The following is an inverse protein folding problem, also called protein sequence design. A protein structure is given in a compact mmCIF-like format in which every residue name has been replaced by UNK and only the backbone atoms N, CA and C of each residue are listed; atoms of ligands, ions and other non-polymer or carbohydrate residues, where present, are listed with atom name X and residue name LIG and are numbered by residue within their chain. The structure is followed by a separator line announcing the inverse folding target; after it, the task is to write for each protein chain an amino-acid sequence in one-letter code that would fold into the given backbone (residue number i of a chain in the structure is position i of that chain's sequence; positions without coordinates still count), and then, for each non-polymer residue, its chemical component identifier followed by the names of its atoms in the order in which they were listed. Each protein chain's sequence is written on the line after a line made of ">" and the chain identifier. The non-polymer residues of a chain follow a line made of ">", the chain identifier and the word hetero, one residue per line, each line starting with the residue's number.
data_IF_804962897216
#
_entry.id   IF_804962897216
#
_cell.length_a   1.000
_cell.length_b   1.000
_cell.length_c   1.000
_cell.angle_alpha   90.00
_cell.angle_beta   90.00
_cell.angle_gamma   90.00
#
_symmetry.space_group_name_H-M   'P 1'
#
loop_
_entity.id
_entity.type
_entity.pdbx_description
1 polymer ?
#
# COMPACT_ATOMS: atom_id res chain seq x y z
N UNK A 1 -2.11 2.87 28.30
CA UNK A 1 -1.04 2.60 27.53
C UNK A 1 -0.56 2.39 25.98
N UNK A 2 -2.50 2.64 25.32
CA UNK A 2 -2.39 3.12 24.31
C UNK A 2 -2.15 4.35 23.58
N UNK A 3 -2.33 5.42 24.22
CA UNK A 3 -1.69 6.70 24.19
C UNK A 3 -0.41 6.80 23.88
N UNK A 4 0.06 5.79 23.67
CA UNK A 4 2.50 6.20 23.46
C UNK A 4 2.10 5.92 21.90
N UNK A 5 1.32 5.43 21.23
CA UNK A 5 1.44 4.54 20.30
C UNK A 5 1.32 4.91 18.57
N UNK A 6 0.98 6.57 19.11
CA UNK A 6 0.03 7.51 18.19
C UNK A 6 -0.73 7.19 16.84
N UNK A 7 -1.44 5.72 16.72
CA UNK A 7 -1.57 4.88 16.14
C UNK A 7 -2.84 6.53 15.00
N UNK A 8 -3.66 6.91 15.76
CA UNK A 8 -4.32 8.15 15.33
C UNK A 8 -3.40 8.80 14.01
N UNK A 9 -2.23 9.64 14.57
CA UNK A 9 -1.24 10.30 13.78
C UNK A 9 -0.72 9.52 12.32
N UNK A 10 -0.46 8.22 13.12
CA UNK A 10 -0.06 7.34 11.44
C UNK A 10 -0.94 6.94 10.57
N UNK A 11 -2.70 6.65 10.99
CA UNK A 11 -3.47 6.58 10.21
C UNK A 11 -3.64 8.07 9.29
N UNK A 12 -3.79 9.25 9.79
CA UNK A 12 -3.73 10.72 9.14
C UNK A 12 -2.68 11.23 7.90
N UNK A 13 -0.97 10.56 8.41
CA UNK A 13 -0.11 10.72 7.41
C UNK A 13 -0.79 9.45 6.55
N UNK A 14 -1.00 8.34 6.44
CA UNK A 14 -1.76 7.72 5.37
C UNK A 14 -2.15 8.16 4.62
N UNK A 15 -3.62 8.95 5.44
CA UNK A 15 -4.68 9.49 4.58
C UNK A 15 -4.73 10.51 4.08
N UNK A 16 -3.16 11.22 4.47
CA UNK A 16 -2.91 12.43 3.56
C UNK A 16 -2.77 12.22 2.37
N UNK A 17 -1.59 11.12 2.45
CA UNK A 17 -1.26 10.37 1.06
C UNK A 17 -1.83 9.73 0.21
N UNK A 18 -2.88 9.36 -0.07
CA UNK A 18 -4.46 9.25 -0.23
C UNK A 18 -4.61 10.47 -0.89
N UNK A 19 -4.95 11.75 -0.40
CA UNK A 19 -6.23 12.65 -0.95
C UNK A 19 -5.32 13.17 -2.13
N UNK A 20 -4.12 13.73 -2.50
CA UNK A 20 -3.94 13.27 -3.78
C UNK A 20 -4.12 12.73 -4.55
N UNK A 21 -4.12 11.59 -4.46
CA UNK A 21 -4.50 10.05 -5.20
C UNK A 21 -5.41 10.07 -5.89
N UNK A 22 -6.59 10.45 -4.70
CA UNK A 22 -7.84 10.40 -4.97
C UNK A 22 -8.44 11.51 -5.72
N UNK A 23 -7.85 12.50 -5.65
CA UNK A 23 -8.12 13.86 -6.31
C UNK A 23 -7.75 14.00 -7.98
N UNK A 24 -6.78 13.48 -8.11
CA UNK A 24 -5.53 13.25 -9.57
C UNK A 24 -6.34 11.72 -9.92
N UNK A 25 -6.77 10.60 -9.85
CA UNK A 25 -7.54 9.25 -10.45
C UNK A 25 -8.70 9.85 -10.59
N UNK A 26 -9.77 10.54 -9.55
CA UNK A 26 -11.26 11.03 -9.33
C UNK A 26 -11.44 11.91 -10.90
N UNK A 27 -10.45 12.81 -10.78
CA UNK A 27 -10.61 13.57 -12.42
C UNK A 27 -10.48 12.96 -13.47
N UNK A 28 -9.30 11.79 -13.73
CA UNK A 28 -8.95 11.12 -14.84
C UNK A 28 -10.23 10.43 -15.05
N UNK A 29 -11.10 9.16 -14.31
CA UNK A 29 -12.04 8.91 -14.52
C UNK A 29 -13.69 9.62 -15.17
N UNK A 30 -13.86 10.41 -14.02
CA UNK A 30 -14.89 11.64 -14.37
C UNK A 30 -14.49 12.33 -15.99
N UNK A 31 -13.68 12.50 -16.30
CA UNK A 31 -13.46 13.08 -18.02
C UNK A 31 -13.08 12.16 -18.45
N UNK A 32 -12.73 10.34 -18.34
CA UNK A 32 -12.88 9.35 -19.34
C UNK A 32 -14.15 9.04 -19.84
N UNK A 33 -15.14 9.05 -18.77
CA UNK A 33 -16.59 8.31 -18.81
C UNK A 33 -17.57 9.54 -19.34
N UNK A 34 -16.73 10.40 -18.95
CA UNK A 34 -17.51 11.69 -19.51
C UNK A 34 -17.75 11.92 -20.78
N UNK A 35 -16.49 11.57 -21.90
CA UNK A 35 -16.46 11.97 -23.25
C UNK A 35 -16.25 10.55 -23.30
N UNK A 36 -17.32 9.47 -22.93
CA UNK A 36 -17.74 8.26 -23.37
C UNK A 36 -16.81 7.52 -23.62
N UNK A 37 -15.98 7.14 -22.72
CA UNK A 37 -14.45 6.33 -22.80
C UNK A 37 -15.35 5.02 -21.71
N UNK A 38 -14.53 3.94 -21.85
CA UNK A 38 -15.10 2.71 -21.38
C UNK A 38 -13.77 2.22 -20.13
N UNK A 39 -14.37 1.28 -19.64
CA UNK A 39 -12.65 0.92 -18.56
C UNK A 39 -12.34 -1.08 -18.78
N UNK A 40 -11.43 -0.25 -20.08
CA UNK A 40 -10.90 -1.80 -20.17
C UNK A 40 -10.45 -2.49 -19.47
N UNK A 41 -9.96 -3.71 -19.23
CA UNK A 41 -9.13 -4.47 -18.01
C UNK A 41 -7.57 -3.65 -18.95
N UNK A 42 -7.30 -4.15 -20.28
CA UNK A 42 -6.17 -4.21 -20.50
C UNK A 42 -5.99 -3.07 -21.69
N UNK A 43 -4.95 -2.33 -21.85
CA UNK A 43 -5.22 -0.95 -22.81
C UNK A 43 -4.19 -1.56 -23.76
N UNK A 44 -4.75 -2.38 -25.17
CA UNK A 44 -3.64 -2.84 -26.01
C UNK A 44 -3.66 -1.64 -27.17
N UNK A 45 -2.38 -1.47 -27.51
CA UNK A 45 -1.95 -0.37 -28.35
C UNK A 45 -2.88 -0.78 -29.33
N UNK A 46 -3.61 0.30 -30.34
CA UNK A 46 -4.93 0.88 -31.18
C UNK A 46 -6.16 0.03 -31.03
N UNK A 47 -6.57 -0.52 -29.57
CA UNK A 47 -7.97 -1.19 -29.13
C UNK A 47 -8.18 0.13 -28.13
N UNK A 48 -7.72 1.15 -27.94
CA UNK A 48 -8.56 2.01 -26.91
C UNK A 48 -8.60 3.49 -27.52
N UNK A 49 -9.11 4.35 -26.97
CA UNK A 49 -9.35 5.57 -27.04
C UNK A 49 -8.79 6.42 -26.01
N UNK A 50 -8.29 8.01 -25.67
CA UNK A 50 -7.74 8.36 -24.69
C UNK A 50 -8.45 8.41 -24.01
N UNK A 51 -10.24 8.43 -23.96
CA UNK A 51 -11.04 8.52 -23.07
C UNK A 51 -11.44 7.23 -22.03
N UNK A 52 -10.82 6.02 -22.94
CA UNK A 52 -10.98 4.84 -22.05
C UNK A 52 -9.75 4.87 -21.47
N UNK A 53 -8.25 5.10 -21.87
CA UNK A 53 -6.84 5.24 -21.48
C UNK A 53 -7.40 6.09 -20.06
N UNK A 54 -7.67 7.61 -20.26
CA UNK A 54 -8.44 8.12 -18.55
C UNK A 54 -8.87 7.71 -17.83
N UNK A 55 -10.00 6.73 -17.80
CA UNK A 55 -10.63 6.22 -17.17
C UNK A 55 -10.39 5.07 -16.53
N UNK A 56 -9.51 3.89 -17.20
CA UNK A 56 -8.66 3.02 -16.67
C UNK A 56 -7.40 3.12 -15.65
N UNK A 57 -6.54 4.10 -16.61
CA UNK A 57 -5.74 5.03 -15.53
C UNK A 57 -6.33 5.07 -14.26
N UNK A 58 -7.40 6.59 -14.06
CA UNK A 58 -7.97 6.91 -13.25
C UNK A 58 -8.61 5.29 -12.03
N UNK A 59 -8.88 4.11 -12.67
CA UNK A 59 -9.93 3.09 -12.50
C UNK A 59 -8.99 2.43 -11.41
N UNK A 60 -7.38 1.88 -11.84
CA UNK A 60 -6.45 1.24 -11.67
C UNK A 60 -5.80 2.32 -10.35
N UNK A 61 -5.70 3.37 -10.48
CA UNK A 61 -5.04 4.70 -9.30
C UNK A 61 -6.24 4.28 -8.21
N UNK A 62 -7.23 4.13 -8.33
CA UNK A 62 -8.51 3.91 -7.13
C UNK A 62 -8.49 2.52 -7.26
N UNK A 63 -8.28 1.84 -7.60
CA UNK A 63 -7.84 0.21 -6.84
C UNK A 63 -6.96 -0.04 -6.08
N UNK A 64 -5.96 1.39 -6.55
CA UNK A 64 -4.40 0.33 -5.01
C UNK A 64 -4.45 1.67 -4.11
N UNK A 65 -6.03 2.26 -3.72
CA UNK A 65 -5.68 2.62 -2.42
C UNK A 65 -5.69 1.66 -1.02
N UNK A 66 -6.18 0.48 -1.48
CA UNK A 66 -5.37 0.00 0.10
C UNK A 66 -3.78 -0.65 0.01
N UNK A 67 -3.35 -0.27 -1.18
CA UNK A 67 -2.03 0.14 -1.51
C UNK A 67 -1.17 1.42 -0.71
N UNK A 68 -1.53 2.32 -1.02
CA UNK A 68 -1.46 3.33 -0.77
C UNK A 68 -1.47 3.46 0.76
N UNK A 69 -2.08 3.40 1.13
CA UNK A 69 -2.83 3.42 3.11
C UNK A 69 -2.04 2.28 3.92
N UNK A 70 -1.64 1.10 3.34
CA UNK A 70 -0.95 0.44 4.14
C UNK A 70 0.28 0.49 4.16
N UNK A 71 0.93 1.13 2.83
CA UNK A 71 2.33 1.46 2.36
C UNK A 71 2.40 2.83 3.46
N UNK A 72 1.94 3.88 3.59
CA UNK A 72 1.74 4.66 4.09
C UNK A 72 1.53 5.07 5.68
N UNK A 73 0.77 4.00 6.50
CA UNK A 73 1.23 3.69 7.50
C UNK A 73 1.93 2.81 7.96
N UNK A 74 2.87 2.06 7.63
CA UNK A 74 3.78 0.94 7.28
C UNK A 74 4.91 1.76 7.31
N UNK A 75 5.24 2.51 6.76
CA UNK A 75 6.36 4.10 6.41
C UNK A 75 6.08 4.93 7.48
N UNK A 76 4.83 5.68 8.03
CA UNK A 76 4.89 6.43 9.52
C UNK A 76 5.88 5.90 10.42
N UNK A 77 5.35 4.29 10.64
CA UNK A 77 5.24 3.73 11.71
C UNK A 77 6.99 3.25 11.90
N UNK A 78 7.48 2.81 10.95
CA UNK A 78 8.89 1.82 10.75
C UNK A 78 10.05 3.02 9.80
N UNK A 79 9.55 4.01 9.23
CA UNK A 79 10.23 4.41 7.97
C UNK A 79 10.39 3.70 6.95
N UNK A 80 11.48 3.69 5.80
CA UNK A 80 11.69 3.68 4.63
C UNK A 80 11.78 2.05 4.22
N UNK A 81 12.21 1.02 5.38
CA UNK A 81 12.34 -0.52 5.13
C UNK A 81 10.75 -1.11 5.58
N UNK A 82 9.69 -0.42 5.83
CA UNK A 82 8.18 -0.32 6.29
C UNK A 82 7.57 -0.52 4.46
N UNK A 83 8.32 0.28 3.45
CA UNK A 83 7.76 0.37 2.31
C UNK A 83 7.26 -0.66 1.53
N UNK A 84 8.47 -1.45 1.12
CA UNK A 84 8.15 -2.48 0.71
C UNK A 84 7.03 -3.82 1.21
N UNK A 85 7.18 -3.91 2.41
CA UNK A 85 6.28 -5.18 2.81
C UNK A 85 4.70 -4.54 3.00
N UNK A 86 4.62 -3.04 3.20
CA UNK A 86 3.31 -2.50 3.33
C UNK A 86 2.87 -2.25 1.86
N UNK A 87 3.43 -2.35 1.03
CA UNK A 87 3.29 -2.21 -0.62
C UNK A 87 2.91 -3.70 -1.00
N UNK A 88 3.32 -4.82 -0.68
CA UNK A 88 2.59 -5.88 -0.88
C UNK A 88 1.50 -6.47 0.31
N UNK A 89 1.69 -6.45 1.29
CA UNK A 89 0.36 -5.94 1.82
C UNK A 89 -0.79 -5.67 1.45
N UNK A 90 -0.86 -4.32 0.90
CA UNK A 90 -1.80 -3.47 0.17
C UNK A 90 -2.45 -4.54 -0.86
N UNK A 91 -1.31 -4.80 -1.61
CA UNK A 91 -1.51 -5.31 -3.13
C UNK A 91 -2.71 -7.23 -2.45
N UNK A 92 -2.29 -7.41 -1.68
CA UNK A 92 -2.69 -9.06 -0.64
C UNK A 92 -4.03 -8.55 -0.22
N UNK A 93 -4.27 -7.40 0.13
CA UNK A 93 -5.44 -6.48 0.82
C UNK A 93 -6.67 -6.46 -0.38
N UNK A 94 -6.36 -6.82 -1.84
CA UNK A 94 -6.83 -6.26 -2.40
C UNK A 94 -7.31 -7.59 -3.48
N UNK A 95 -6.47 -8.29 -3.29
CA UNK A 95 -6.59 -10.05 -4.02
C UNK A 95 -7.38 -10.90 -3.30
N UNK A 96 -7.72 -10.67 -1.63
CA UNK A 96 -8.51 -11.34 -1.18
C UNK A 96 -9.93 -10.69 -0.50
N UNK A 97 -10.29 -9.88 -0.92
CA UNK A 97 -11.29 -8.93 -1.22
C UNK A 97 -11.33 -8.12 0.09
N UNK A 98 -10.47 -8.07 0.66
CA UNK A 98 -10.70 -7.26 1.99
C UNK A 98 -10.65 -5.83 2.16
N UNK A 99 -9.92 -5.12 0.71
CA UNK A 99 -9.86 -3.79 0.26
C UNK A 99 -9.39 -3.02 1.24
N UNK A 100 -9.73 -1.96 1.30
CA UNK A 100 -9.49 -0.79 2.15
C UNK A 100 -8.83 -1.09 3.50
N UNK A 101 -9.78 -1.93 4.28
CA UNK A 101 -10.25 -2.05 5.88
C UNK A 101 -8.84 -2.88 6.12
N UNK A 102 -8.52 -4.14 5.43
CA UNK A 102 -7.48 -4.65 5.24
C UNK A 102 -5.80 -3.63 4.47
N UNK A 103 -6.26 -3.11 4.04
CA UNK A 103 -5.04 -2.12 3.55
C UNK A 103 -4.79 -1.36 4.94
N UNK A 104 -5.88 -1.29 6.05
CA UNK A 104 -5.38 -0.21 7.09
C UNK A 104 -4.75 -1.15 8.18
N UNK A 105 -5.55 -2.32 8.32
CA UNK A 105 -5.04 -3.34 9.22
C UNK A 105 -3.64 -3.96 8.89
N UNK A 106 -3.54 -4.24 7.83
CA UNK A 106 -2.18 -5.14 7.01
C UNK A 106 -0.91 -4.12 7.37
N UNK A 107 -1.48 -2.72 7.46
CA UNK A 107 -0.20 -1.42 7.32
C UNK A 107 0.07 -1.16 8.75
N UNK A 108 -0.63 -1.18 9.80
CA UNK A 108 -0.53 -1.26 11.20
C UNK A 108 0.00 -2.94 11.53
N UNK A 109 -0.25 -4.25 11.04
CA UNK A 109 0.34 -5.16 11.36
C UNK A 109 2.08 -4.81 10.70
N UNK A 110 2.26 -4.69 9.96
CA UNK A 110 3.77 -4.34 9.04
C UNK A 110 4.71 -3.07 9.78
N UNK A 111 3.94 -2.70 10.05
CA UNK A 111 4.11 -1.21 10.57
C UNK A 111 5.29 -1.47 11.98
N UNK A 112 4.02 -2.32 12.60
CA UNK A 112 4.63 -2.71 14.06
C UNK A 112 5.95 -3.67 13.91
N UNK A 113 5.93 -4.93 12.90
CA UNK A 113 5.93 -6.29 12.66
C UNK A 113 7.81 -5.76 12.51
N UNK A 114 7.68 -4.76 11.40
CA UNK A 114 9.08 -4.11 11.01
C UNK A 114 9.96 -3.07 11.91
N UNK A 115 8.92 -2.25 12.94
CA UNK A 115 9.51 -2.02 13.92
C UNK A 115 10.18 -2.93 15.09
N UNK A 116 9.42 -3.91 15.43
CA UNK A 116 9.85 -4.57 16.29
C UNK A 116 11.45 -5.55 15.81
N UNK A 117 11.57 -5.97 14.16
CA UNK A 117 12.50 -6.61 13.87
C UNK A 117 13.61 -5.31 13.77
N UNK A 118 13.20 -4.19 13.37
CA UNK A 118 14.77 -3.36 13.50
C UNK A 118 15.09 -3.01 15.06
N UNK A 119 14.18 -3.17 16.06
CA UNK A 119 14.59 -3.47 17.41
C UNK A 119 15.45 -3.87 18.06
N UNK A 120 14.46 -5.41 18.22
CA UNK A 120 14.74 -6.25 19.05
C UNK A 120 16.08 -7.98 17.96
N UNK A 121 16.25 -7.34 16.67
CA UNK A 121 17.18 -7.77 15.73
C UNK A 121 18.31 -7.58 15.69
N UNK A 122 19.16 -7.90 16.59
CA UNK A 122 21.02 -7.49 16.65
C UNK A 122 21.81 -8.42 15.52
N UNK A 123 22.06 -8.13 14.71
CA UNK A 123 22.97 -8.88 13.52
C UNK A 123 24.45 -7.99 13.88
N UNK A 124 25.43 -9.01 13.35
CA UNK A 124 26.71 -8.64 12.90
C UNK A 124 27.35 -7.36 11.68
N UNK A 125 28.09 -6.50 12.12
CA UNK A 125 28.22 -5.49 11.32
C UNK A 125 28.22 -5.28 9.63
N UNK A 126 28.67 -6.90 9.20
CA UNK A 126 28.85 -7.07 7.53
C UNK A 126 27.15 -7.14 7.05
N UNK A 127 26.59 -7.90 8.07
CA UNK A 127 24.65 -7.64 7.44
C UNK A 127 23.79 -6.91 7.67
N UNK A 128 24.15 -5.53 8.84
CA UNK A 128 23.69 -4.31 8.96
C UNK A 128 23.06 -3.53 7.65
N UNK A 129 24.12 -3.40 6.61
CA UNK A 129 23.39 -2.55 5.47
C UNK A 129 22.69 -3.28 4.59
N UNK A 130 22.49 -5.10 4.55
CA UNK A 130 21.66 -5.52 4.02
C UNK A 130 19.85 -5.82 4.92
N UNK A 131 20.00 -5.15 6.06
CA UNK A 131 18.58 -6.20 7.06
C UNK A 131 17.60 -4.52 6.37
N UNK A 132 17.65 -3.81 6.16
CA UNK A 132 16.68 -2.51 5.84
C UNK A 132 16.59 -2.89 4.22
N UNK A 133 17.43 -3.47 3.47
CA UNK A 133 17.07 -3.25 1.92
C UNK A 133 16.63 -4.70 1.55
N UNK A 134 16.95 -5.83 2.14
CA UNK A 134 16.84 -7.34 1.61
C UNK A 134 15.89 -7.81 2.71
N UNK A 135 16.59 -8.23 4.22
CA UNK A 135 16.06 -8.97 4.90
C UNK A 135 14.87 -8.41 5.65
N UNK A 136 14.58 -7.27 6.18
CA UNK A 136 13.75 -6.47 6.88
C UNK A 136 12.19 -6.85 5.46
N UNK A 137 12.31 -5.89 4.51
CA UNK A 137 11.67 -5.98 3.06
C UNK A 137 11.27 -7.65 2.86
N UNK A 138 11.82 -8.50 2.39
CA UNK A 138 11.42 -10.20 2.67
C UNK A 138 10.75 -10.67 3.73
N UNK A 139 11.57 -10.92 5.13
CA UNK A 139 10.67 -11.38 6.20
C UNK A 139 9.68 -10.82 6.11
N UNK A 140 9.21 -9.40 6.48
CA UNK A 140 7.92 -8.75 6.90
C UNK A 140 7.07 -8.84 5.79
N UNK A 141 7.13 -8.55 4.38
CA UNK A 141 6.29 -8.87 3.12
C UNK A 141 5.70 -10.24 3.15
N UNK A 142 6.75 -11.67 4.19
CA UNK A 142 6.23 -12.52 3.85
C UNK A 142 5.34 -13.04 5.36
N UNK A 143 5.48 -12.77 6.03
CA UNK A 143 4.89 -12.99 7.48
C UNK A 143 3.71 -12.11 7.31
N UNK A 144 3.57 -11.14 6.82
CA UNK A 144 2.11 -10.22 6.92
C UNK A 144 1.84 -10.32 5.99
N UNK A 145 1.50 -11.16 4.81
CA UNK A 145 1.11 -11.37 3.50
C UNK A 145 0.39 -12.62 3.89
N UNK A 146 1.19 -13.37 4.54
CA UNK A 146 0.58 -14.92 4.92
C UNK A 146 -0.88 -14.26 5.93
N UNK A 147 -0.51 -13.42 6.97
CA UNK A 147 -1.40 -13.30 7.98
C UNK A 147 -2.34 -12.41 7.50
N UNK A 148 -2.32 -12.17 6.40
CA UNK A 148 -3.44 -11.51 5.45
C UNK A 148 -4.04 -12.26 4.73
N UNK A 149 -3.81 -13.09 4.15
CA UNK A 149 -4.50 -14.42 3.08
C UNK A 149 -5.24 -15.46 4.30
N UNK A 150 -4.28 -15.69 5.54
CA UNK A 150 -5.07 -16.99 6.31
C UNK A 150 -5.64 -16.32 7.01
N UNK A 151 -5.65 -14.96 8.06
CA UNK A 151 -6.66 -14.48 8.89
C UNK A 151 -7.53 -13.58 8.87
N UNK A 152 -7.16 -12.81 8.00
CA UNK A 152 -7.67 -11.68 7.77
C UNK A 152 -9.04 -11.60 6.28
#
# INVERSE_FOLDING_TARGET
>A
MLKHLNLKGHLLTAISYMIPIVCGAGFLVAIGLAMGGGVPDALVAGKFTIWDALATMGGKALGLLPVVIATGLSYSIAGKPGIAPGFVVGLIANSVGSGFIGGILGGYIVGFLVQAIIKKVKVPNWIKGLMPTLIIPFVASLVSSLIMIYII
#
